data_IF_657253196516
#
_entry.id   IF_657253196516
#
_cell.length_a   1.000
_cell.length_b   1.000
_cell.length_c   1.000
_cell.angle_alpha   90.00
_cell.angle_beta   90.00
_cell.angle_gamma   90.00
#
_symmetry.space_group_name_H-M   'P 1'
#
loop_
_entity.id
_entity.type
_entity.pdbx_description
1 polymer ?
#
# COMPACT_ATOMS: atom_id res chain seq x y z
N UNK A 1 -57.68 -38.62 27.16
CA UNK A 1 -56.73 -38.75 25.36
C UNK A 1 -55.82 -37.62 25.53
N UNK A 2 -54.67 -38.18 25.59
CA UNK A 2 -53.43 -37.85 25.98
C UNK A 2 -52.79 -36.78 24.90
N UNK A 3 -53.47 -35.42 25.43
CA UNK A 3 -52.78 -34.29 24.81
C UNK A 3 -51.34 -34.13 24.67
N UNK A 4 -50.41 -35.14 24.04
CA UNK A 4 -49.30 -34.81 23.45
C UNK A 4 -49.43 -34.22 22.25
N UNK A 5 -50.01 -32.89 22.04
CA UNK A 5 -49.52 -31.60 21.33
C UNK A 5 -48.26 -31.73 20.96
N UNK A 6 -47.79 -31.67 19.92
CA UNK A 6 -46.05 -31.76 19.76
C UNK A 6 -46.14 -29.96 19.87
N UNK A 7 -45.42 -29.70 20.94
CA UNK A 7 -44.75 -28.24 21.74
C UNK A 7 -43.55 -28.51 20.31
N UNK A 8 -44.03 -27.79 19.30
CA UNK A 8 -43.04 -27.45 18.43
C UNK A 8 -42.64 -26.22 18.74
N UNK A 9 -41.10 -26.36 19.58
CA UNK A 9 -40.61 -25.28 19.93
C UNK A 9 -40.64 -23.89 18.79
N UNK A 10 -41.02 -22.59 18.79
CA UNK A 10 -40.24 -21.72 17.62
C UNK A 10 -39.23 -22.20 17.65
N UNK A 11 -38.61 -21.59 16.51
CA UNK A 11 -37.25 -22.18 16.28
C UNK A 11 -36.42 -20.54 17.06
N UNK A 12 -35.44 -20.67 17.71
CA UNK A 12 -34.84 -20.01 18.33
C UNK A 12 -34.73 -18.88 17.52
N UNK A 13 -34.91 -17.77 18.46
CA UNK A 13 -34.59 -16.44 17.52
C UNK A 13 -33.42 -15.98 17.03
N UNK A 14 -33.22 -15.90 15.46
CA UNK A 14 -31.52 -15.75 15.15
C UNK A 14 -30.77 -14.53 16.43
N UNK A 15 -30.20 -14.67 16.73
CA UNK A 15 -29.30 -13.64 17.82
C UNK A 15 -28.66 -12.81 16.69
N UNK A 16 -28.74 -11.42 17.12
CA UNK A 16 -28.08 -10.19 16.27
C UNK A 16 -26.87 -10.46 15.50
N UNK A 17 -26.04 -10.93 16.15
CA UNK A 17 -24.81 -11.43 15.53
C UNK A 17 -24.98 -12.48 14.48
N UNK A 18 -26.14 -13.33 14.32
CA UNK A 18 -26.31 -13.98 13.25
C UNK A 18 -26.50 -13.48 12.45
N UNK A 19 -27.32 -12.09 12.30
CA UNK A 19 -27.95 -10.88 11.18
C UNK A 19 -26.73 -10.40 10.65
N UNK A 20 -25.92 -9.70 11.55
CA UNK A 20 -25.02 -9.06 11.43
C UNK A 20 -23.69 -10.12 10.60
N UNK A 21 -23.38 -10.85 11.21
CA UNK A 21 -22.85 -11.51 10.29
C UNK A 21 -23.25 -12.38 9.10
N UNK A 22 -24.86 -12.82 8.42
CA UNK A 22 -25.37 -12.79 7.49
C UNK A 22 -25.02 -11.16 6.52
N UNK A 23 -25.14 -10.56 7.49
CA UNK A 23 -25.36 -9.15 5.93
C UNK A 23 -23.72 -8.69 6.02
N UNK A 24 -22.79 -9.29 6.93
CA UNK A 24 -21.58 -8.97 6.54
C UNK A 24 -20.74 -9.77 5.54
N UNK A 25 -21.20 -10.73 5.42
CA UNK A 25 -20.89 -11.93 4.32
C UNK A 25 -21.20 -11.74 3.09
N UNK A 26 -22.67 -11.19 3.23
CA UNK A 26 -23.29 -10.50 2.07
C UNK A 26 -22.75 -9.41 1.12
N UNK A 27 -22.29 -8.62 2.20
CA UNK A 27 -21.50 -7.29 2.00
C UNK A 27 -19.99 -8.07 1.27
N UNK A 28 -19.15 -8.37 1.92
CA UNK A 28 -17.99 -9.15 1.74
C UNK A 28 -17.82 -9.61 0.09
N UNK A 29 -19.12 -10.59 -0.04
CA UNK A 29 -18.54 -11.27 -1.15
C UNK A 29 -18.90 -10.71 -2.68
N UNK A 30 -20.14 -9.56 -1.80
CA UNK A 30 -20.60 -8.39 -3.43
C UNK A 30 -19.54 -7.65 -3.45
N UNK A 31 -18.75 -7.25 -2.82
CA UNK A 31 -17.12 -6.28 -2.80
C UNK A 31 -16.43 -7.09 -3.22
N UNK A 32 -16.15 -8.28 -2.85
CA UNK A 32 -14.65 -9.25 -3.21
C UNK A 32 -15.05 -9.30 -4.81
N UNK A 33 -16.31 -9.38 -5.58
CA UNK A 33 -16.19 -9.18 -6.94
C UNK A 33 -15.26 -7.72 -7.63
N UNK A 34 -14.83 -6.88 -6.89
CA UNK A 34 -15.03 -5.85 -7.19
C UNK A 34 -13.26 -5.57 -6.62
N UNK A 35 -12.97 -6.28 -5.48
CA UNK A 35 -11.59 -5.30 -4.89
C UNK A 35 -10.89 -7.17 -5.23
N UNK A 36 -11.31 -8.28 -5.53
CA UNK A 36 -10.17 -9.54 -5.81
C UNK A 36 -9.76 -8.66 -6.81
N UNK A 37 -10.20 -8.90 -8.01
CA UNK A 37 -9.47 -8.31 -9.68
C UNK A 37 -8.99 -7.38 -9.43
N UNK A 38 -9.29 -6.04 -8.46
CA UNK A 38 -8.64 -4.88 -8.66
C UNK A 38 -7.37 -4.75 -7.40
N UNK A 39 -7.15 -5.84 -6.71
CA UNK A 39 -6.41 -6.12 -5.60
C UNK A 39 -5.34 -6.61 -6.96
N UNK A 40 -5.59 -8.12 -7.47
CA UNK A 40 -4.72 -8.60 -8.13
C UNK A 40 -4.33 -7.43 -9.24
N UNK A 41 -5.05 -6.67 -10.08
CA UNK A 41 -4.61 -5.86 -11.10
C UNK A 41 -3.21 -4.95 -10.34
N UNK A 42 -3.36 -4.22 -8.88
CA UNK A 42 -2.64 -3.26 -8.40
C UNK A 42 -1.43 -4.15 -8.06
N UNK A 43 -1.21 -5.51 -7.56
CA UNK A 43 -0.66 -6.51 -7.22
C UNK A 43 0.62 -6.57 -8.96
N UNK A 44 -0.43 -7.40 -9.65
CA UNK A 44 -0.01 -7.48 -11.19
C UNK A 44 0.45 -6.30 -11.84
N UNK A 45 0.48 -4.96 -11.52
CA UNK A 45 0.81 -3.47 -11.89
C UNK A 45 2.33 -3.66 -11.15
N UNK A 46 2.34 -4.18 -10.05
CA UNK A 46 3.55 -3.77 -8.93
C UNK A 46 4.51 -5.05 -8.85
N UNK A 47 3.98 -6.27 -9.73
CA UNK A 47 4.89 -7.01 -9.99
C UNK A 47 5.94 -6.89 -11.65
N UNK A 48 4.77 -6.38 -12.46
CA UNK A 48 5.03 -6.25 -13.98
C UNK A 48 5.76 -4.79 -14.16
N UNK A 49 5.43 -3.36 -13.64
CA UNK A 49 6.41 -2.91 -12.98
C UNK A 49 7.82 -3.06 -13.03
N UNK A 50 8.75 -2.91 -13.80
CA UNK A 50 10.04 -3.19 -13.23
C UNK A 50 10.59 -2.22 -12.16
N UNK A 51 10.27 -2.37 -10.55
CA UNK A 51 10.59 -1.40 -9.78
C UNK A 51 11.60 -1.00 -10.36
N UNK A 52 11.47 0.58 -11.04
CA UNK A 52 12.40 1.08 -10.96
C UNK A 52 12.69 1.94 -9.49
N UNK A 53 14.39 1.17 -8.94
CA UNK A 53 14.84 1.57 -8.15
C UNK A 53 15.05 2.83 -8.13
N UNK A 54 13.91 3.75 -8.03
CA UNK A 54 13.93 5.00 -8.12
C UNK A 54 15.40 4.97 -6.56
N UNK A 55 16.52 5.23 -7.67
CA UNK A 55 17.65 5.53 -6.63
C UNK A 55 17.39 7.03 -6.22
N UNK A 56 16.70 7.71 -5.48
CA UNK A 56 16.01 9.02 -4.82
C UNK A 56 17.48 9.45 -3.71
N UNK A 57 17.75 8.46 -3.54
CA UNK A 57 19.31 8.21 -2.80
C UNK A 57 20.42 8.47 -3.39
N UNK A 58 20.16 8.15 -4.64
CA UNK A 58 21.68 7.89 -5.70
C UNK A 58 21.39 9.78 -6.33
N UNK A 59 20.30 10.10 -6.70
CA UNK A 59 20.57 11.56 -7.67
C UNK A 59 20.48 12.67 -6.30
N UNK A 60 20.67 12.75 -5.29
CA UNK A 60 20.54 13.48 -4.55
C UNK A 60 22.04 13.68 -4.11
N UNK A 61 22.57 12.52 -3.65
CA UNK A 61 23.82 12.35 -3.50
C UNK A 61 24.83 12.84 -5.01
N UNK A 62 24.17 12.08 -5.78
CA UNK A 62 25.19 12.93 -6.97
C UNK A 62 24.85 14.05 -7.55
N UNK A 63 24.23 15.22 -7.09
CA UNK A 63 23.73 16.24 -7.02
C UNK A 63 25.05 16.99 -5.96
N UNK A 64 24.58 16.51 -4.60
CA UNK A 64 25.65 16.90 -3.70
C UNK A 64 27.02 16.92 -3.71
N UNK A 65 27.70 15.79 -4.33
CA UNK A 65 28.93 15.49 -5.03
C UNK A 65 28.89 16.30 -5.90
N UNK A 66 28.62 17.08 -6.87
CA UNK A 66 28.64 17.42 -8.11
C UNK A 66 28.83 19.05 -7.65
N UNK A 67 28.04 19.41 -6.86
CA UNK A 67 28.17 20.83 -6.01
C UNK A 67 29.21 21.48 -5.08
N UNK A 68 29.60 20.09 -4.45
CA UNK A 68 30.92 20.22 -3.55
C UNK A 68 32.15 19.66 -4.43
N UNK A 69 32.32 19.08 -5.64
CA UNK A 69 33.46 19.06 -6.82
C UNK A 69 33.59 20.49 -7.21
N UNK A 70 32.41 21.54 -7.87
CA UNK A 70 32.04 22.18 -8.56
C UNK A 70 33.08 23.66 -7.50
N UNK A 71 32.05 24.16 -6.46
CA UNK A 71 32.84 24.61 -5.07
C UNK A 71 34.22 24.52 -4.60
N UNK A 72 34.61 23.13 -4.53
CA UNK A 72 36.46 23.02 -4.40
C UNK A 72 37.40 23.45 -5.73
N UNK A 73 36.99 23.09 -6.82
CA UNK A 73 37.54 23.57 -8.21
C UNK A 73 37.63 25.22 -8.32
N UNK A 74 36.72 25.81 -8.08
CA UNK A 74 36.32 27.39 -7.94
C UNK A 74 37.32 27.85 -6.72
N UNK A 75 37.24 27.05 -5.57
CA UNK A 75 38.37 27.58 -4.70
C UNK A 75 39.82 27.58 -5.04
N UNK A 76 40.29 26.81 -5.58
CA UNK A 76 41.19 26.17 -6.16
C UNK A 76 41.58 27.36 -7.40
N UNK A 77 41.01 26.86 -7.97
CA UNK A 77 41.53 28.29 -9.19
C UNK A 77 41.37 30.05 -8.74
N UNK A 78 40.53 30.49 -7.89
CA UNK A 78 40.93 31.45 -7.64
C UNK A 78 42.05 31.63 -6.40
N UNK A 79 42.57 30.65 -5.86
CA UNK A 79 43.67 30.53 -5.12
C UNK A 79 45.10 30.10 -6.02
N UNK A 80 45.09 29.60 -7.14
CA UNK A 80 46.14 29.37 -8.07
C UNK A 80 45.94 30.87 -8.75
N UNK A 81 45.07 31.90 -8.85
CA UNK A 81 45.29 33.38 -9.32
C UNK A 81 45.43 34.20 -8.83
N UNK A 82 45.65 33.85 -7.11
CA UNK A 82 46.09 34.62 -6.18
C UNK A 82 47.57 34.37 -6.38
N UNK A 83 48.37 33.29 -6.76
CA UNK A 83 49.39 33.05 -6.45
C UNK A 83 50.38 33.72 -7.72
N UNK A 84 49.70 33.72 -8.48
CA UNK A 84 49.96 33.77 -10.23
C UNK A 84 49.91 35.50 -10.54
N UNK A 85 49.78 36.09 -9.96
CA UNK A 85 49.84 37.77 -10.29
C UNK A 85 50.66 38.55 -9.22
#
# INVERSE_FOLDING_TARGET
MSETGFISYPPPQPDFWIYFAKYLRNFWVQWAIVFVPFILFTLYLKFTMPSYHINEKESLEDLDIDEKKQTKMAKNNIKRSFYNS
#
